data_IF_500255531471
#
_entry.id   IF_500255531471
#
_cell.length_a   1.000
_cell.length_b   1.000
_cell.length_c   1.000
_cell.angle_alpha   90.00
_cell.angle_beta   90.00
_cell.angle_gamma   90.00
#
_symmetry.space_group_name_H-M   'P 1'
#
loop_
_entity.id
_entity.type
_entity.pdbx_description
1 polymer ?
#
# COMPACT_ATOMS: atom_id res chain seq x y z
N UNK A 1 2.77 5.39 -21.61
CA UNK A 1 3.72 4.96 -20.33
C UNK A 1 3.12 5.41 -19.71
N UNK A 2 2.32 5.23 -18.43
CA UNK A 2 1.73 5.29 -17.17
C UNK A 2 3.00 6.50 -16.36
N UNK A 3 2.64 7.40 -15.72
CA UNK A 3 3.75 8.82 -14.75
C UNK A 3 3.98 9.29 -16.12
N UNK A 4 3.56 9.06 -17.68
CA UNK A 4 3.42 10.39 -18.18
C UNK A 4 4.77 11.49 -18.63
N UNK A 5 4.33 12.53 -18.43
CA UNK A 5 5.57 13.78 -18.67
C UNK A 5 6.94 13.71 -17.20
N UNK A 6 6.31 12.50 -16.46
CA UNK A 6 7.51 13.00 -15.25
C UNK A 6 8.51 11.20 -15.38
N UNK A 7 7.75 10.54 -16.14
CA UNK A 7 8.92 9.31 -16.54
C UNK A 7 9.49 9.89 -17.89
N UNK A 8 8.52 10.49 -18.60
CA UNK A 8 9.49 11.13 -19.83
C UNK A 8 10.70 11.78 -19.13
N UNK A 9 10.48 12.68 -18.03
CA UNK A 9 11.38 13.88 -17.83
C UNK A 9 12.81 12.73 -16.95
N UNK A 10 12.20 11.63 -16.03
CA UNK A 10 13.48 10.94 -15.69
C UNK A 10 13.98 10.43 -17.03
N UNK A 11 13.39 9.68 -17.81
CA UNK A 11 14.68 8.95 -18.77
C UNK A 11 15.53 10.02 -19.29
N UNK A 12 15.22 11.17 -19.76
CA UNK A 12 15.78 12.07 -20.01
C UNK A 12 16.70 12.27 -19.53
N UNK A 13 17.31 11.94 -17.89
CA UNK A 13 18.06 11.52 -17.19
C UNK A 13 19.14 10.38 -17.30
N UNK A 14 18.24 9.35 -16.70
CA UNK A 14 19.03 8.38 -15.96
C UNK A 14 19.17 7.53 -17.28
N UNK A 15 19.04 7.42 -18.64
CA UNK A 15 18.95 6.32 -19.65
C UNK A 15 20.41 7.19 -20.58
N UNK A 16 20.51 8.50 -20.95
CA UNK A 16 21.15 8.66 -21.61
C UNK A 16 22.94 8.50 -21.12
N UNK A 17 23.25 8.77 -20.11
CA UNK A 17 24.57 8.04 -19.64
C UNK A 17 24.63 6.53 -19.75
N UNK A 18 23.78 5.61 -19.57
CA UNK A 18 23.79 4.09 -19.97
C UNK A 18 23.85 3.66 -21.53
N UNK A 19 22.99 4.49 -21.79
CA UNK A 19 23.24 4.31 -23.40
C UNK A 19 24.19 4.73 -23.93
N UNK A 20 24.96 5.63 -23.44
CA UNK A 20 26.37 6.08 -23.82
C UNK A 20 27.40 4.70 -23.67
N UNK A 21 27.26 4.45 -22.45
CA UNK A 21 28.37 3.46 -21.87
C UNK A 21 27.98 2.02 -22.96
N UNK A 22 26.74 1.62 -23.08
CA UNK A 22 26.85 0.20 -23.49
C UNK A 22 26.52 0.86 -25.02
N UNK A 23 26.66 1.38 -25.69
CA UNK A 23 26.83 1.80 -26.81
C UNK A 23 28.69 1.73 -27.29
N UNK A 24 29.21 2.12 -26.38
CA UNK A 24 30.84 2.18 -26.74
C UNK A 24 31.19 0.50 -26.08
N UNK A 25 30.57 -0.59 -25.96
CA UNK A 25 31.30 -1.64 -26.16
C UNK A 25 30.81 -2.66 -26.92
N UNK A 26 29.63 -1.64 -28.16
CA UNK A 26 29.43 -2.44 -29.36
C UNK A 26 29.96 -1.96 -30.68
N UNK A 27 30.92 -3.30 -31.01
CA UNK A 27 31.92 -3.02 -32.45
C UNK A 27 30.85 -3.00 -33.55
N UNK A 28 30.80 -2.71 -34.94
CA UNK A 28 30.09 -2.97 -35.62
C UNK A 28 29.08 -1.69 -36.28
N UNK A 29 27.85 -2.06 -36.52
CA UNK A 29 26.68 -1.57 -37.30
C UNK A 29 25.05 -1.70 -36.36
N UNK A 30 25.54 -1.95 -34.98
CA UNK A 30 24.44 -1.68 -33.99
C UNK A 30 24.39 -0.61 -33.07
N UNK A 31 23.49 0.13 -33.59
CA UNK A 31 23.47 1.64 -32.60
C UNK A 31 21.71 1.56 -31.87
N UNK A 32 22.27 1.30 -30.70
CA UNK A 32 21.00 1.42 -29.63
C UNK A 32 20.66 2.73 -29.77
N UNK A 33 19.10 2.82 -29.28
CA UNK A 33 18.46 3.56 -29.07
C UNK A 33 18.20 3.92 -27.56
N UNK A 34 17.77 4.81 -26.83
CA UNK A 34 16.86 4.83 -25.47
C UNK A 34 15.85 4.00 -24.95
N UNK A 35 14.71 3.57 -26.32
CA UNK A 35 13.84 3.01 -25.94
C UNK A 35 14.76 1.45 -25.77
N UNK A 36 15.50 1.27 -26.42
CA UNK A 36 16.40 -0.52 -26.26
C UNK A 36 16.72 -0.32 -24.99
N UNK A 37 17.44 1.02 -24.31
CA UNK A 37 17.52 0.52 -23.25
C UNK A 37 16.41 0.35 -21.95
N UNK A 38 15.80 1.02 -22.39
CA UNK A 38 14.51 1.19 -21.03
C UNK A 38 14.13 0.39 -21.39
N UNK A 39 13.98 -0.68 -22.02
CA UNK A 39 13.26 -2.36 -22.55
C UNK A 39 14.47 -3.46 -21.41
N UNK A 40 15.77 -3.28 -21.08
CA UNK A 40 16.26 -4.33 -20.95
C UNK A 40 16.39 -4.43 -18.79
N UNK A 41 15.55 -3.56 -17.99
CA UNK A 41 15.38 -4.09 -17.20
C UNK A 41 14.00 -5.13 -16.99
N UNK A 42 13.47 -5.07 -18.20
CA UNK A 42 11.95 -5.53 -18.24
C UNK A 42 12.51 -6.82 -18.80
N UNK A 43 13.40 -7.32 -19.78
CA UNK A 43 14.09 -8.11 -20.16
C UNK A 43 14.52 -9.30 -18.86
N UNK A 44 15.27 -8.50 -18.21
CA UNK A 44 16.26 -9.27 -16.84
C UNK A 44 14.80 -9.40 -15.53
N UNK A 45 13.85 -9.03 -15.52
CA UNK A 45 12.62 -9.32 -14.46
C UNK A 45 11.82 -10.19 -15.40
N UNK A 46 11.60 -10.44 -16.64
CA UNK A 46 10.80 -11.37 -16.98
C UNK A 46 11.27 -12.25 -17.41
N UNK A 47 12.37 -12.62 -18.08
CA UNK A 47 12.90 -13.52 -18.46
C UNK A 47 13.59 -14.57 -17.12
N UNK A 48 13.85 -13.63 -16.05
CA UNK A 48 13.82 -14.33 -14.57
C UNK A 48 13.46 -15.07 -13.96
N UNK A 49 11.92 -14.50 -14.28
CA UNK A 49 10.47 -15.18 -13.80
C UNK A 49 10.28 -16.31 -14.18
N UNK A 50 10.44 -16.31 -16.12
CA UNK A 50 9.85 -17.27 -16.80
C UNK A 50 10.95 -18.40 -16.38
N UNK A 51 12.16 -18.35 -16.41
CA UNK A 51 13.70 -19.53 -16.69
C UNK A 51 13.58 -19.63 -14.89
N UNK A 52 13.29 -18.91 -13.51
CA UNK A 52 13.62 -19.32 -12.56
C UNK A 52 14.95 -19.10 -11.92
N UNK A 53 15.90 -18.29 -12.78
CA UNK A 53 17.43 -17.99 -12.80
C UNK A 53 17.63 -16.83 -13.30
N UNK A 54 17.79 -15.70 -12.50
CA UNK A 54 18.73 -14.34 -12.78
C UNK A 54 19.10 -14.35 -14.26
N UNK A 55 18.50 -13.71 -14.80
CA UNK A 55 19.11 -13.57 -16.42
C UNK A 55 20.34 -12.64 -16.73
N UNK A 56 21.05 -13.14 -17.69
CA UNK A 56 22.15 -12.06 -18.44
C UNK A 56 21.80 -10.99 -18.44
N UNK A 57 20.43 -10.22 -18.69
CA UNK A 57 20.28 -9.13 -19.10
C UNK A 57 20.30 -8.35 -17.79
N UNK A 58 20.16 -8.78 -16.52
CA UNK A 58 20.26 -7.94 -15.11
C UNK A 58 21.88 -7.64 -15.14
N UNK A 59 22.91 -8.22 -15.81
CA UNK A 59 24.37 -8.11 -15.38
C UNK A 59 24.99 -6.76 -16.36
N UNK A 60 24.35 -6.32 -17.07
CA UNK A 60 23.97 -5.17 -18.09
C UNK A 60 24.38 -3.95 -17.07
N UNK A 61 23.08 -3.91 -16.44
CA UNK A 61 23.15 -2.54 -15.46
C UNK A 61 23.81 -2.82 -14.28
N UNK A 62 25.12 -1.46 -13.68
CA UNK A 62 25.38 -1.61 -12.76
C UNK A 62 23.78 -2.01 -11.28
N UNK A 63 24.57 -1.56 -9.78
CA UNK A 63 23.31 -1.30 -8.65
C UNK A 63 23.02 -0.11 -8.79
N UNK A 64 24.02 0.95 -9.05
CA UNK A 64 23.21 2.35 -9.32
C UNK A 64 22.68 2.72 -10.47
N UNK A 65 22.95 2.00 -11.37
CA UNK A 65 21.65 2.11 -12.43
C UNK A 65 20.35 1.49 -12.32
N UNK A 66 20.41 0.28 -11.58
CA UNK A 66 18.87 -0.29 -11.16
C UNK A 66 18.23 0.39 -10.33
N UNK A 67 19.09 1.40 -9.30
CA UNK A 67 18.25 2.21 -8.40
C UNK A 67 17.46 3.27 -9.29
N UNK A 68 18.74 3.77 -10.39
CA UNK A 68 17.68 4.39 -11.18
C UNK A 68 16.68 4.22 -11.84
N UNK A 69 16.32 3.03 -12.06
CA UNK A 69 15.31 2.58 -13.00
C UNK A 69 14.19 1.76 -11.59
N UNK A 70 14.75 1.95 -10.34
CA UNK A 70 13.64 1.63 -9.32
C UNK A 70 12.96 3.37 -9.36
N UNK A 71 13.77 4.06 -9.40
CA UNK A 71 13.05 5.24 -9.37
C UNK A 71 11.92 5.69 -10.61
N UNK A 72 12.80 5.51 -11.50
CA UNK A 72 11.52 5.24 -12.85
C UNK A 72 9.78 4.64 -12.56
N UNK A 73 10.35 3.38 -11.58
CA UNK A 73 9.09 2.60 -11.55
C UNK A 73 8.17 2.84 -10.15
N UNK A 74 9.24 4.10 -9.40
CA UNK A 74 8.11 4.86 -8.86
C UNK A 74 7.41 5.98 -9.25
N UNK A 75 7.75 6.71 -10.21
CA UNK A 75 7.16 7.65 -10.91
C UNK A 75 6.14 7.30 -12.15
N UNK A 76 6.64 6.18 -12.18
CA UNK A 76 5.65 5.52 -12.94
C UNK A 76 4.44 5.41 -12.48
N UNK A 77 4.56 4.21 -11.03
CA UNK A 77 3.46 3.94 -10.44
C UNK A 77 2.42 4.92 -9.36
N UNK A 78 3.44 6.46 -8.90
CA UNK A 78 3.10 7.69 -8.13
C UNK A 78 2.56 8.52 -9.06
N UNK A 79 2.97 8.59 -10.10
CA UNK A 79 1.80 9.28 -11.34
C UNK A 79 0.98 9.12 -12.15
N UNK A 80 0.98 6.96 -12.54
CA UNK A 80 0.13 6.91 -13.34
C UNK A 80 -1.32 6.65 -12.45
N UNK A 81 -1.06 5.49 -11.31
CA UNK A 81 -2.28 5.49 -10.34
C UNK A 81 -2.19 5.54 -8.99
N UNK A 82 -0.83 5.89 -8.34
CA UNK A 82 -0.87 6.53 -6.69
C UNK A 82 -1.08 7.94 -7.04
N UNK A 83 -0.31 7.90 -5.55
CA UNK A 83 -0.90 9.70 -4.90
C UNK A 83 -0.55 10.61 -5.84
N UNK A 84 0.14 10.71 -6.88
CA UNK A 84 0.41 12.27 -7.44
C UNK A 84 -0.67 12.28 -8.67
N UNK A 85 -1.61 11.73 -8.70
CA UNK A 85 -2.75 11.60 -9.34
C UNK A 85 -3.74 12.15 -8.76
N UNK A 86 -4.82 12.76 -10.05
CA UNK A 86 -5.96 13.21 -9.40
C UNK A 86 -7.39 12.34 -9.16
N UNK A 87 -7.93 11.66 -10.24
CA UNK A 87 -8.99 10.49 -10.01
C UNK A 87 -8.08 9.44 -10.11
N UNK A 88 -7.06 8.70 -10.22
CA UNK A 88 -6.99 6.87 -9.56
C UNK A 88 -6.72 7.20 -8.64
N UNK A 89 -6.17 8.28 -7.65
CA UNK A 89 -6.06 7.86 -6.18
C UNK A 89 -7.08 7.50 -5.46
N UNK A 90 -7.88 8.07 -6.37
CA UNK A 90 -9.48 8.28 -5.02
C UNK A 90 -10.23 6.59 -5.72
N UNK A 91 -9.90 6.02 -6.50
CA UNK A 91 -10.23 4.64 -7.34
C UNK A 91 -10.95 3.98 -6.24
N UNK A 92 -10.27 3.77 -4.93
CA UNK A 92 -10.24 1.96 -4.32
C UNK A 92 -10.71 2.70 -2.78
N UNK A 93 -10.93 4.18 -2.62
CA UNK A 93 -11.26 4.55 -1.58
C UNK A 93 -12.88 4.28 -1.28
N UNK A 94 -13.75 4.10 -1.74
CA UNK A 94 -15.13 3.64 -1.48
C UNK A 94 -15.16 2.05 -1.48
N UNK A 95 -14.28 0.81 -2.05
CA UNK A 95 -13.93 -0.12 -1.50
C UNK A 95 -13.07 -0.37 0.12
N UNK A 96 -11.74 0.60 0.23
CA UNK A 96 -11.54 0.45 1.35
C UNK A 96 -12.83 1.11 2.73
N UNK A 97 -13.69 2.11 2.43
CA UNK A 97 -14.24 2.31 3.35
C UNK A 97 -15.56 1.68 3.71
N UNK A 98 -15.66 0.78 2.58
CA UNK A 98 -17.06 -0.25 3.12
C UNK A 98 -16.59 -1.67 3.46
N UNK A 99 -15.01 -1.96 3.19
CA UNK A 99 -14.06 -2.93 3.93
C UNK A 99 -13.91 -2.82 5.71
N UNK A 100 -13.44 -1.09 5.73
CA UNK A 100 -13.32 -0.59 7.35
C UNK A 100 -15.16 -0.41 7.97
N UNK A 101 -15.57 -0.67 7.23
CA UNK A 101 -17.94 -0.98 7.61
C UNK A 101 -17.76 -2.18 7.98
N UNK A 102 -16.96 -3.59 7.20
CA UNK A 102 -17.30 -4.59 7.60
C UNK A 102 -16.61 -4.92 8.95
N UNK A 103 -15.15 -4.51 8.80
CA UNK A 103 -14.85 -4.55 10.13
C UNK A 103 -14.76 -4.02 11.43
N UNK A 104 -15.45 -2.44 11.15
CA UNK A 104 -16.05 -2.02 12.96
C UNK A 104 -17.36 -3.45 13.15
N UNK A 105 -18.25 -3.82 12.26
CA UNK A 105 -19.24 -4.94 12.56
C UNK A 105 -18.74 -6.00 13.08
N UNK A 106 -17.54 -6.46 12.86
CA UNK A 106 -16.88 -7.73 13.52
C UNK A 106 -17.05 -8.89 13.00
N UNK A 107 -16.33 -9.90 13.41
CA UNK A 107 -16.68 -11.25 13.36
C UNK A 107 -17.85 -11.94 12.49
N UNK A 108 -18.76 -11.17 13.67
CA UNK A 108 -20.12 -12.43 13.53
C UNK A 108 -20.94 -11.28 12.47
N UNK A 109 -20.40 -10.93 11.68
CA UNK A 109 -20.86 -10.21 10.38
C UNK A 109 -21.84 -11.45 9.51
N UNK A 110 -22.88 -11.33 9.21
CA UNK A 110 -23.82 -11.78 7.81
C UNK A 110 -23.51 -11.22 6.49
N UNK A 111 -23.56 -12.09 5.55
CA UNK A 111 -24.05 -11.77 4.19
C UNK A 111 -25.33 -12.59 3.87
N UNK A 112 -25.66 -12.16 2.34
CA UNK A 112 -26.74 -12.62 2.06
C UNK A 112 -26.33 -13.40 0.83
N UNK A 113 -26.55 -14.28 0.38
CA UNK A 113 -26.51 -15.22 -0.60
C UNK A 113 -27.08 -15.32 -2.19
N UNK A 114 -27.27 -15.52 -2.89
CA UNK A 114 -27.73 -15.50 -4.28
C UNK A 114 -29.81 -15.90 -4.20
N UNK A 115 -29.28 -16.47 -3.29
CA UNK A 115 -30.61 -17.56 -3.24
C UNK A 115 -31.91 -16.19 -2.13
N UNK A 116 -30.98 -15.11 -1.74
CA UNK A 116 -31.39 -14.38 -0.13
C UNK A 116 -31.14 -15.36 1.08
N UNK A 117 -30.67 -16.20 1.10
CA UNK A 117 -30.57 -16.77 2.43
C UNK A 117 -29.15 -16.11 3.33
N UNK A 118 -29.18 -16.05 4.40
CA UNK A 118 -27.77 -15.84 5.17
C UNK A 118 -27.03 -16.15 5.47
N UNK A 119 -25.58 -15.78 5.29
CA UNK A 119 -24.36 -16.76 5.60
C UNK A 119 -23.27 -16.30 6.60
N UNK A 120 -22.73 -16.93 7.37
CA UNK A 120 -21.43 -15.86 8.18
C UNK A 120 -20.41 -15.44 7.51
N UNK A 121 -19.98 -14.58 7.40
CA UNK A 121 -18.76 -13.93 6.48
C UNK A 121 -17.83 -14.43 7.10
N UNK A 122 -16.60 -15.54 6.21
CA UNK A 122 -15.44 -15.79 6.62
C UNK A 122 -14.36 -14.69 7.30
N UNK A 123 -13.89 -15.37 8.16
CA UNK A 123 -13.09 -14.44 8.99
C UNK A 123 -11.88 -14.19 8.07
N UNK A 124 -11.36 -14.25 6.74
CA UNK A 124 -10.59 -14.17 6.12
C UNK A 124 -10.73 -13.81 4.89
N UNK A 125 -10.91 -12.62 4.47
CA UNK A 125 -11.32 -11.90 2.93
C UNK A 125 -10.48 -12.09 2.06
N UNK A 126 -10.63 -12.30 1.20
CA UNK A 126 -9.64 -11.89 0.17
C UNK A 126 -10.07 -11.74 -1.33
N UNK A 127 -9.43 -10.76 -1.79
CA UNK A 127 -9.32 -10.77 -2.99
C UNK A 127 -8.29 -10.54 -4.12
N UNK A 128 -8.50 -10.95 -5.44
CA UNK A 128 -7.43 -11.20 -6.31
C UNK A 128 -7.75 -9.60 -7.16
N UNK A 129 -6.40 -8.96 -7.28
CA UNK A 129 -6.50 -7.07 -7.70
C UNK A 129 -5.15 -6.85 -8.87
N UNK A 130 -5.24 -6.21 -9.89
CA UNK A 130 -4.37 -5.97 -10.72
C UNK A 130 -3.07 -4.52 -10.14
N UNK A 131 -1.83 -4.94 -10.39
CA UNK A 131 -0.90 -3.89 -9.44
C UNK A 131 -1.40 -2.66 -9.83
N UNK A 132 -2.61 -1.65 -10.72
CA UNK A 132 -2.92 -1.19 -10.69
C UNK A 132 -3.87 -0.27 -9.50
N UNK A 133 -4.53 -1.34 -9.09
CA UNK A 133 -5.47 -1.08 -8.11
C UNK A 133 -5.02 -1.49 -6.79
N UNK A 134 -3.99 -2.46 -6.43
CA UNK A 134 -3.07 -2.32 -5.50
C UNK A 134 -2.21 -0.94 -4.91
N UNK A 135 -1.81 -0.10 -5.91
CA UNK A 135 -1.50 1.15 -5.84
C UNK A 135 -2.40 2.00 -5.48
N UNK A 136 -3.89 2.20 -6.12
CA UNK A 136 -4.77 2.47 -5.85
C UNK A 136 -5.55 2.54 -4.14
N UNK A 137 -5.15 1.38 -4.19
CA UNK A 137 -5.53 1.19 -2.08
C UNK A 137 -4.62 1.32 -1.32
N UNK A 138 -3.12 1.41 -1.89
CA UNK A 138 -2.44 2.00 -1.04
C UNK A 138 -2.29 3.62 -0.91
N UNK A 139 -2.81 4.17 -1.77
CA UNK A 139 -2.72 5.88 -1.95
C UNK A 139 -4.12 5.91 -1.02
N UNK A 140 -5.37 5.24 -1.22
CA UNK A 140 -6.02 5.04 -0.17
C UNK A 140 -6.14 5.12 1.19
N UNK A 141 -5.02 4.33 1.15
CA UNK A 141 -4.96 3.75 2.66
C UNK A 141 -4.25 4.87 3.54
N UNK A 142 -3.59 5.50 3.51
CA UNK A 142 -2.65 6.63 3.99
C UNK A 142 -1.74 6.62 4.36
N UNK A 143 -1.24 5.88 4.20
CA UNK A 143 0.27 5.26 4.90
C UNK A 143 1.26 6.08 3.99
N UNK A 144 1.06 6.42 3.32
CA UNK A 144 2.14 7.37 2.73
C UNK A 144 1.30 8.54 2.20
N UNK A 145 0.75 9.01 3.15
CA UNK A 145 -0.23 10.62 3.08
C UNK A 145 0.98 11.44 3.70
N UNK A 146 2.05 11.37 3.96
CA UNK A 146 3.26 12.27 4.12
C UNK A 146 4.09 12.33 3.06
N UNK A 147 3.96 11.29 2.15
CA UNK A 147 4.81 11.53 0.92
C UNK A 147 4.22 12.58 0.33
N UNK A 148 5.95 13.80 -0.14
CA UNK A 148 5.87 14.37 -0.91
C UNK A 148 5.53 14.32 -2.52
N UNK A 149 5.26 15.36 -3.42
CA UNK A 149 5.21 14.87 -4.87
C UNK A 149 6.87 14.43 -5.05
N UNK A 150 7.34 13.37 -5.71
CA UNK A 150 8.30 13.09 -6.52
C UNK A 150 9.22 13.65 -7.41
N UNK A 151 10.43 13.72 -7.42
CA UNK A 151 10.93 14.69 -8.69
C UNK A 151 11.05 13.71 -9.37
N UNK A 152 10.75 14.42 -10.86
CA UNK A 152 10.96 14.15 -12.08
C UNK A 152 12.49 14.34 -12.65
N UNK A 153 13.17 14.95 -12.38
CA UNK A 153 14.92 15.64 -12.23
C UNK A 153 15.37 15.01 -11.42
N UNK A 154 15.53 14.40 -10.45
CA UNK A 154 16.40 14.45 -9.61
C UNK A 154 15.84 12.87 -9.04
N UNK A 155 16.69 11.54 -8.22
CA UNK A 155 16.43 10.43 -7.45
C UNK A 155 16.13 10.84 -6.20
N UNK A 156 15.66 10.78 -5.20
CA UNK A 156 15.03 11.21 -3.87
C UNK A 156 15.75 9.63 -3.56
N UNK A 157 16.44 9.40 -2.73
CA UNK A 157 17.03 8.18 -1.67
C UNK A 157 16.55 8.35 -0.35
N UNK A 158 15.49 9.07 -0.12
CA UNK A 158 15.04 9.67 1.26
C UNK A 158 13.41 8.97 1.33
N UNK A 159 12.94 9.01 -0.10
CA UNK A 159 11.64 8.80 -0.13
C UNK A 159 10.76 7.73 0.67
N UNK A 160 10.03 7.79 1.46
CA UNK A 160 8.91 6.67 1.72
C UNK A 160 8.39 6.10 1.13
N UNK A 161 8.01 6.57 -0.09
CA UNK A 161 7.62 5.65 -1.65
C UNK A 161 8.38 4.67 -2.05
N UNK A 162 8.65 3.68 -2.08
CA UNK A 162 9.48 3.21 -3.25
C UNK A 162 8.16 1.80 -3.28
N UNK A 163 7.85 1.84 -4.27
CA UNK A 163 7.16 1.29 -5.48
C UNK A 163 7.18 -0.32 -5.38
N UNK A 164 8.78 -1.14 -5.36
CA UNK A 164 9.46 -1.55 -5.43
C UNK A 164 9.11 -3.01 -4.60
N UNK A 165 9.03 -2.16 -3.36
CA UNK A 165 8.46 -3.03 -1.93
C UNK A 165 7.31 -3.43 -1.63
N UNK A 166 6.31 -3.41 -2.20
CA UNK A 166 5.39 -3.43 -2.43
C UNK A 166 3.98 -4.06 -3.74
N UNK A 167 4.66 -3.04 -4.96
CA UNK A 167 3.84 -3.68 -5.83
C UNK A 167 4.67 -4.47 -7.11
N UNK A 168 4.83 -5.70 -6.06
CA UNK A 168 5.64 -6.95 -6.66
C UNK A 168 4.81 -7.85 -7.69
N UNK A 169 5.66 -8.51 -8.46
CA UNK A 169 4.60 -9.89 -8.79
C UNK A 169 4.30 -10.61 -7.51
N UNK A 170 2.92 -10.87 -6.83
CA UNK A 170 2.36 -11.71 -6.21
C UNK A 170 2.54 -10.81 -5.11
N UNK A 171 2.39 -9.35 -5.18
CA UNK A 171 2.61 -8.15 -4.16
C UNK A 171 0.70 -8.57 -3.76
N UNK A 172 1.54 -8.45 -2.21
CA UNK A 172 0.14 -8.36 -0.91
C UNK A 172 -0.09 -7.13 -0.12
N UNK A 173 -1.24 -6.95 0.05
CA UNK A 173 -1.75 -5.93 0.82
C UNK A 173 -2.41 -6.56 2.42
N UNK A 174 -2.39 -6.44 3.40
CA UNK A 174 -3.20 -6.91 4.45
C UNK A 174 -3.68 -5.91 5.06
N UNK A 175 -4.93 -5.63 5.85
CA UNK A 175 -5.43 -4.91 6.95
C UNK A 175 -6.37 -5.97 7.47
N UNK A 176 -5.52 -5.86 8.50
CA UNK A 176 -5.56 -6.81 10.16
C UNK A 176 -6.84 -6.06 11.11
N UNK A 177 -7.71 -6.41 11.45
CA UNK A 177 -8.62 -6.59 12.55
C UNK A 177 -7.74 -6.38 13.85
N UNK A 178 -7.11 -6.24 14.52
CA UNK A 178 -6.73 -6.99 16.24
C UNK A 178 -7.40 -6.67 17.65
N UNK A 179 -7.02 -7.30 18.24
CA UNK A 179 -8.15 -7.42 19.64
C UNK A 179 -7.23 -6.81 20.48
N UNK A 180 -6.79 -6.25 21.61
CA UNK A 180 -5.81 -6.18 22.00
C UNK A 180 -6.22 -5.86 23.58
N UNK A 181 -6.11 -6.17 24.30
CA UNK A 181 -6.32 -5.26 25.66
C UNK A 181 -5.35 -3.86 25.39
N UNK A 182 -6.27 -3.14 26.36
CA UNK A 182 -5.51 -1.35 26.32
C UNK A 182 -4.77 -1.28 27.48
N UNK A 183 -3.61 -0.64 27.13
CA UNK A 183 -3.23 0.26 28.52
C UNK A 183 -3.99 1.23 28.83
N UNK A 184 -4.79 1.17 29.86
CA UNK A 184 -5.57 2.31 30.67
C UNK A 184 -4.99 3.80 30.09
N UNK A 185 -6.20 4.33 30.05
CA UNK A 185 -5.34 5.81 30.14
C UNK A 185 -4.80 6.11 30.99
N UNK A 186 -3.42 6.22 31.48
CA UNK A 186 -2.69 6.14 32.48
C UNK A 186 -2.50 7.84 32.14
N UNK A 187 -3.57 8.82 32.57
CA UNK A 187 -3.40 10.25 33.12
C UNK A 187 -1.69 10.59 33.88
N UNK A 188 -1.34 11.36 32.97
CA UNK A 188 0.16 11.55 33.15
C UNK A 188 -0.09 12.61 34.46
N UNK A 189 0.97 11.54 35.27
CA UNK A 189 1.61 11.85 36.81
C UNK A 189 2.91 12.26 36.40
N UNK A 190 3.25 13.41 36.54
CA UNK A 190 4.69 13.60 36.08
C UNK A 190 5.81 12.66 37.08
N UNK A 191 6.47 12.12 36.33
CA UNK A 191 7.58 11.64 36.75
C UNK A 191 8.76 12.19 35.56
N UNK A 192 9.58 13.41 36.33
CA UNK A 192 10.75 13.94 35.69
C UNK A 192 11.52 12.63 36.50
N UNK A 193 12.20 11.56 35.21
CA UNK A 193 13.34 11.31 35.53
C UNK A 193 14.55 11.47 34.69
N UNK A 194 15.57 12.04 35.28
CA UNK A 194 16.75 12.21 34.62
C UNK A 194 17.59 11.13 34.48
N UNK A 195 18.07 10.83 33.30
CA UNK A 195 19.22 9.89 32.81
C UNK A 195 20.42 9.88 33.30
N UNK A 196 20.74 8.98 34.03
CA UNK A 196 22.42 8.92 34.29
C UNK A 196 22.48 7.58 34.16
N UNK A 197 23.52 6.94 33.60
CA UNK A 197 24.58 5.98 32.91
C UNK A 197 25.53 5.67 33.82
N UNK A 198 24.96 4.22 33.84
CA UNK A 198 25.96 3.48 34.66
C UNK A 198 25.59 2.00 34.66
N UNK A 199 26.76 1.21 34.26
CA UNK A 199 26.49 -0.09 34.24
C UNK A 199 27.23 -1.26 35.13
N UNK A 200 27.30 -2.43 34.92
CA UNK A 200 26.10 -3.27 36.18
C UNK A 200 27.18 -4.10 37.54
N UNK A 201 26.20 -4.78 38.11
CA UNK A 201 26.49 -6.02 38.79
C UNK A 201 25.68 -6.43 39.59
N UNK A 202 24.94 -7.61 39.46
CA UNK A 202 24.74 -8.90 40.85
C UNK A 202 23.11 -9.05 40.75
N UNK A 203 22.66 -10.20 40.78
CA UNK A 203 21.81 -10.76 40.80
C UNK A 203 20.79 -10.57 42.76
N UNK A 204 19.97 -10.50 42.53
CA UNK A 204 18.86 -10.71 43.56
C UNK A 204 17.30 -10.61 43.25
N UNK A 205 16.73 -11.65 44.18
CA UNK A 205 15.48 -11.73 43.37
C UNK A 205 14.59 -10.37 43.85
N UNK A 206 13.25 -10.56 43.20
CA UNK A 206 12.25 -9.37 42.86
C UNK A 206 11.19 -10.17 43.09
N UNK A 207 10.80 -10.28 44.41
CA UNK A 207 9.06 -9.72 44.52
C UNK A 207 8.58 -9.23 44.01
N UNK A 208 8.00 -8.99 43.03
CA UNK A 208 7.51 -7.29 42.27
C UNK A 208 6.06 -7.02 43.05
N UNK A 209 5.49 -5.86 43.59
CA UNK A 209 4.21 -6.09 43.82
C UNK A 209 3.46 -6.22 42.62
N UNK A 210 2.59 -6.81 42.33
CA UNK A 210 1.54 -6.96 41.34
C UNK A 210 0.72 -5.55 41.00
N UNK A 211 1.35 -4.97 40.10
CA UNK A 211 0.65 -3.24 39.39
C UNK A 211 -1.01 -3.43 39.72
N UNK A 212 -1.71 -2.06 40.22
CA UNK A 212 -3.57 -2.50 40.60
C UNK A 212 -3.63 -2.76 39.02
N UNK A 213 -4.75 -3.17 39.53
CA UNK A 213 -5.56 -3.99 38.53
C UNK A 213 -6.16 -2.93 37.38
N UNK A 214 -5.59 -2.73 36.46
CA UNK A 214 -6.23 -1.23 35.00
C UNK A 214 -7.70 -2.19 34.90
N UNK A 215 -8.31 -1.46 34.61
CA UNK A 215 -9.44 -1.75 33.73
C UNK A 215 -9.20 -2.13 31.87
N UNK A 216 -8.95 -3.38 31.94
CA UNK A 216 -8.58 -4.03 30.62
C UNK A 216 -9.85 -4.30 29.94
N UNK A 217 -9.75 -2.93 29.33
CA UNK A 217 -11.01 -2.51 28.46
C UNK A 217 -10.38 -3.16 26.68
N UNK A 218 -10.44 -4.10 26.49
CA UNK A 218 -10.50 -5.07 25.07
C UNK A 218 -10.46 -3.88 24.14
N UNK A 219 -9.57 -3.31 23.03
CA UNK A 219 -9.95 -2.57 22.16
C UNK A 219 -9.70 -3.03 20.98
N UNK A 220 -10.14 -2.62 20.06
CA UNK A 220 -9.78 -2.87 18.82
C UNK A 220 -9.15 -2.20 17.57
N UNK A 221 -8.06 -2.99 17.19
CA UNK A 221 -7.16 -1.48 16.38
C UNK A 221 -7.04 -2.71 15.13
N UNK A 222 -6.73 -1.80 14.05
CA UNK A 222 -6.00 -2.04 12.63
C UNK A 222 -4.89 -1.69 12.75
N UNK A 223 -4.32 -2.86 11.84
CA UNK A 223 -3.03 -2.67 11.22
C UNK A 223 -2.97 -3.14 9.60
N UNK A 224 -1.80 -1.87 9.13
CA UNK A 224 -1.64 -2.43 7.40
C UNK A 224 -0.41 -2.72 7.66
N UNK A 225 -0.42 -3.85 6.83
CA UNK A 225 1.18 -4.91 5.80
C UNK A 225 0.95 -4.33 4.31
N UNK A 226 1.88 -4.22 4.09
CA UNK A 226 2.40 -4.37 2.56
C UNK A 226 3.73 -5.20 2.64
N UNK A 227 3.67 -6.40 1.37
CA UNK A 227 4.24 -7.36 1.42
C UNK A 227 5.42 -7.88 2.66
N UNK A 228 4.25 -8.28 3.57
CA UNK A 228 4.47 -8.37 5.10
C UNK A 228 5.27 -7.60 6.14
N UNK A 229 5.18 -6.28 5.38
CA UNK A 229 5.95 -5.02 5.79
C UNK A 229 4.96 -4.32 6.57
N UNK A 230 5.01 -4.00 8.04
CA UNK A 230 4.14 -2.61 8.58
C UNK A 230 4.30 -1.89 8.45
N UNK A 231 3.02 -1.01 7.69
CA UNK A 231 3.29 0.49 7.21
C UNK A 231 1.78 1.12 8.42
N UNK A 232 2.86 2.35 9.32
CA UNK A 232 1.69 2.68 9.58
C UNK A 232 1.57 3.78 9.17
N UNK A 233 0.23 4.14 9.46
CA UNK A 233 -0.71 5.47 9.38
C UNK A 233 -0.13 7.26 10.26
N UNK A 234 0.85 7.66 9.52
CA UNK A 234 1.09 8.89 9.79
C UNK A 234 0.87 9.41 11.23
N UNK A 235 -0.74 9.75 10.88
CA UNK A 235 -1.40 10.37 12.25
C UNK A 235 -2.28 9.39 13.04
N UNK A 236 -1.95 8.06 12.93
CA UNK A 236 -2.87 6.94 13.79
C UNK A 236 -2.11 5.87 14.28
N UNK A 237 -1.24 5.68 14.59
CA UNK A 237 0.17 4.55 15.38
C UNK A 237 0.47 4.40 16.60
N UNK A 238 -0.44 5.06 17.10
CA UNK A 238 -0.12 4.63 18.82
C UNK A 238 -0.87 3.86 19.44
N UNK A 239 -1.40 2.45 18.65
CA UNK A 239 -1.65 1.39 19.34
C UNK A 239 -0.68 0.06 18.98
N UNK A 240 -1.01 -0.75 19.45
CA UNK A 240 0.23 -2.62 19.43
C UNK A 240 0.76 -2.82 18.11
N UNK A 241 1.70 -2.56 18.12
CA UNK A 241 2.94 -2.70 17.32
C UNK A 241 2.18 -2.00 15.70
N UNK A 242 2.14 -0.19 16.24
CA UNK A 242 1.51 0.79 14.82
C UNK A 242 0.27 0.28 14.60
N UNK A 243 -0.41 -0.01 15.32
CA UNK A 243 -1.96 -0.11 14.72
C UNK A 243 -2.21 1.08 15.16
N UNK A 244 -3.81 1.31 14.29
CA UNK A 244 -4.79 2.43 14.59
C UNK A 244 -5.90 1.61 15.25
N UNK A 245 -6.67 2.96 16.38
CA UNK A 245 -7.79 2.33 16.57
C UNK A 245 -8.84 2.42 15.76
N UNK A 246 -9.58 1.28 15.85
CA UNK A 246 -10.47 0.89 14.18
C UNK A 246 -11.69 1.97 14.13
N UNK A 247 -11.91 2.20 14.92
CA UNK A 247 -12.63 3.66 14.74
C UNK A 247 -12.34 4.99 14.29
N UNK A 248 -11.01 5.18 14.94
CA UNK A 248 -10.40 6.28 14.06
C UNK A 248 -10.19 6.17 13.08
N UNK A 249 -9.34 5.11 12.63
CA UNK A 249 -9.25 4.28 11.10
C UNK A 249 -10.25 4.67 10.37
N UNK A 250 -11.03 4.45 10.23
CA UNK A 250 -12.67 4.36 9.68
C UNK A 250 -13.22 5.57 9.40
N UNK A 251 -13.15 6.56 10.55
CA UNK A 251 -13.31 7.75 10.79
C UNK A 251 -12.47 8.85 9.44
N UNK A 252 -11.09 8.61 9.66
CA UNK A 252 -9.80 8.67 8.47
C UNK A 252 -10.28 8.47 6.94
N UNK A 253 -11.02 7.29 7.13
CA UNK A 253 -11.07 6.70 5.32
C UNK A 253 -12.41 7.09 4.97
N UNK A 254 -13.65 7.85 6.23
CA UNK A 254 -14.86 7.99 5.73
C UNK A 254 -14.65 9.93 5.21
N UNK A 255 -13.85 10.50 6.30
CA UNK A 255 -13.35 11.90 5.74
C UNK A 255 -12.53 11.83 4.22
N UNK A 256 -11.76 10.73 4.50
CA UNK A 256 -10.44 11.20 2.62
C UNK A 256 -12.14 10.75 2.02
N UNK A 257 -13.18 9.76 1.97
CA UNK A 257 -14.19 9.42 0.89
C UNK A 257 -14.60 10.79 0.36
N UNK A 258 -15.23 11.00 1.83
CA UNK A 258 -16.10 12.42 1.68
C UNK A 258 -15.64 13.65 0.94
N UNK A 259 -14.24 14.43 1.18
CA UNK A 259 -13.04 15.36 0.85
C UNK A 259 -12.65 14.83 -0.65
N UNK A 260 -13.04 13.38 -1.60
CA UNK A 260 -12.97 13.18 -2.64
C UNK A 260 -14.32 13.66 -3.61
N UNK A 261 -15.14 13.91 -2.90
CA UNK A 261 -16.31 14.24 -4.12
C UNK A 261 -17.20 13.38 -4.66
N UNK A 262 -17.99 13.95 -5.71
CA UNK A 262 -18.65 12.85 -6.21
C UNK A 262 -18.10 12.36 -7.20
N UNK A 263 -18.25 10.96 -6.60
CA UNK A 263 -17.45 10.00 -8.03
C UNK A 263 -18.40 10.12 -9.28
N UNK A 264 -19.55 10.62 -10.01
CA UNK A 264 -20.36 10.91 -11.04
C UNK A 264 -19.18 12.07 -11.64
N UNK A 265 -19.12 13.26 -10.98
CA UNK A 265 -18.13 14.05 -11.65
C UNK A 265 -16.74 13.36 -11.94
N UNK A 266 -15.91 12.69 -10.80
CA UNK A 266 -14.55 12.65 -11.05
C UNK A 266 -14.24 11.29 -12.10
N UNK A 267 -15.13 10.74 -11.99
CA UNK A 267 -15.50 9.61 -13.14
C UNK A 267 -16.21 9.82 -14.81
N UNK A 268 -16.45 11.12 -14.69
CA UNK A 268 -17.02 11.81 -15.77
C UNK A 268 -18.50 10.66 -16.46
N UNK A 269 -19.21 10.57 -15.28
CA UNK A 269 -20.01 9.30 -15.65
C UNK A 269 -21.06 10.03 -16.67
N UNK A 270 -22.00 9.96 -17.75
CA UNK A 270 -22.30 10.43 -18.65
C UNK A 270 -23.40 9.72 -19.01
N UNK A 271 -23.40 8.37 -18.78
CA UNK A 271 -24.69 7.22 -19.21
C UNK A 271 -25.69 7.74 -18.59
N UNK A 272 -26.84 7.62 -19.21
CA UNK A 272 -28.30 7.48 -18.37
C UNK A 272 -28.59 6.23 -18.50
N UNK A 273 -28.92 6.49 -16.65
CA UNK A 273 -29.70 5.63 -15.47
C UNK A 273 -28.04 4.52 -15.07
N UNK A 274 -26.85 5.15 -15.29
CA UNK A 274 -25.61 4.69 -14.27
C UNK A 274 -26.02 4.66 -13.07
N UNK A 275 -25.78 3.96 -12.16
CA UNK A 275 -25.68 4.10 -10.46
C UNK A 275 -24.86 5.03 -9.68
N UNK A 276 -25.91 5.78 -9.26
CA UNK A 276 -25.48 6.65 -8.52
C UNK A 276 -24.44 7.00 -7.18
N UNK A 277 -24.40 5.76 -6.54
CA UNK A 277 -23.93 5.51 -5.16
C UNK A 277 -23.21 4.05 -5.62
N UNK A 278 -22.24 4.22 -5.24
CA UNK A 278 -20.64 3.59 -5.74
C UNK A 278 -20.87 2.57 -4.35
N UNK A 279 -21.05 0.87 -4.17
CA UNK A 279 -20.95 0.07 -3.16
C UNK A 279 -19.55 -0.22 -2.66
N UNK A 280 -18.68 -0.14 -3.48
CA UNK A 280 -17.23 -0.49 -2.87
C UNK A 280 -17.19 -2.08 -2.51
N UNK A 281 -16.78 -2.65 -1.46
CA UNK A 281 -16.68 -3.93 -1.00
C UNK A 281 -18.18 -4.41 -0.85
N UNK A 282 -18.82 -4.26 -1.46
CA UNK A 282 -20.21 -4.96 -0.90
C UNK A 282 -20.47 -6.04 -1.45
N UNK A 283 -19.47 -6.83 -2.43
CA UNK A 283 -19.33 -8.09 -2.80
C UNK A 283 -19.00 -9.00 -1.43
N UNK A 284 -18.71 -8.44 -0.89
CA UNK A 284 -18.14 -9.60 0.49
C UNK A 284 -19.32 -9.87 1.45
N UNK A 285 -20.66 -8.77 1.48
CA UNK A 285 -21.59 -9.17 2.43
C UNK A 285 -22.80 -9.59 1.55
N UNK A 286 -22.87 -9.15 0.23
CA UNK A 286 -23.83 -9.53 -0.90
C UNK A 286 -24.06 -10.45 -1.97
N UNK A 287 -23.94 -11.42 -1.76
CA UNK A 287 -23.76 -12.00 -3.42
C UNK A 287 -24.84 -12.39 -4.58
N UNK A 288 -25.93 -11.76 -4.14
CA UNK A 288 -27.04 -11.61 -5.24
C UNK A 288 -26.68 -10.68 -6.19
N UNK A 289 -25.88 -10.17 -6.28
CA UNK A 289 -25.55 -9.26 -6.95
C UNK A 289 -25.69 -9.06 -8.69
N UNK A 290 -26.05 -8.87 -9.88
CA UNK A 290 -26.13 -9.21 -11.12
C UNK A 290 -24.93 -9.03 -11.87
N UNK A 291 -23.90 -8.65 -11.17
CA UNK A 291 -22.65 -8.43 -12.22
C UNK A 291 -21.57 -9.43 -11.26
N UNK A 292 -21.81 -10.37 -10.03
CA UNK A 292 -21.24 -11.07 -9.73
C UNK A 292 -21.27 -12.58 -10.10
N UNK A 293 -20.26 -13.46 -10.40
CA UNK A 293 -20.76 -14.88 -10.89
C UNK A 293 -19.81 -15.69 -10.34
N UNK A 294 -20.45 -17.48 -10.13
CA UNK A 294 -19.32 -18.31 -9.09
C UNK A 294 -18.27 -18.86 -10.47
N UNK A 295 -17.21 -18.68 -9.60
CA UNK A 295 -16.10 -19.31 -10.66
C UNK A 295 -15.94 -21.10 -9.90
N UNK A 296 -16.22 -21.72 -10.71
CA UNK A 296 -16.33 -23.07 -10.57
C UNK A 296 -14.64 -23.31 -10.42
N UNK A 297 -13.79 -23.81 -9.46
CA UNK A 297 -12.94 -24.31 -9.51
C UNK A 297 -12.21 -25.29 -10.14
#
# INVERSE_FOLDING_TARGET
TEGGEYVTAWNNVYIPPILARLQALIDGNLTLTQSDVSQIPYLCGFESQITGRLSPWCDIFSDEEFLQYEYFQDLRYYYGVGLGTDVPKTMMTPYLNALMDIFVQGPSVTGKREDGSAFNLPKLLVSFLNDGQLNQLVAASGVFDEQRPLSSTHKDDSRPFVSSRFTTMRGTIAFERLNCVGAGNSTNVNATRFAQRTPPIRRSNCTQPSPPIQDNQNATYIRIRLNDAVYPIPTCNSGPGSSCQLEDYKQYIATKLENQGSWIQNCNVTTPGAPTKVKGASFYTDLSSPWLSHVAP
#
